data_IF_879251925420
#
_entry.id   IF_879251925420
#
_cell.length_a   1.000
_cell.length_b   1.000
_cell.length_c   1.000
_cell.angle_alpha   90.00
_cell.angle_beta   90.00
_cell.angle_gamma   90.00
#
_symmetry.space_group_name_H-M   'P 1'
#
loop_
_entity.id
_entity.type
_entity.pdbx_description
1 polymer ?
#
# COMPACT_ATOMS: atom_id res chain seq x y z
N UNK A 1 -9.44 12.05 1.76
CA UNK A 1 -8.71 11.09 1.12
C UNK A 1 -7.13 11.68 2.04
N UNK A 2 -6.18 10.20 2.20
CA UNK A 2 -4.84 11.06 2.89
C UNK A 2 -4.04 11.14 2.02
N UNK A 3 -4.57 11.16 0.93
CA UNK A 3 -3.43 11.59 -0.24
C UNK A 3 -4.45 12.85 -1.00
N UNK A 4 -3.82 14.05 -1.03
CA UNK A 4 -4.83 15.19 -1.78
C UNK A 4 -4.74 15.56 -3.37
N UNK A 5 -3.21 14.90 -3.42
CA UNK A 5 -2.65 15.36 -4.50
C UNK A 5 -2.76 13.76 -5.64
N UNK A 6 -3.21 12.53 -5.46
CA UNK A 6 -3.57 11.63 -5.81
C UNK A 6 -4.86 11.91 -6.38
N UNK A 7 -4.96 12.04 -8.05
CA UNK A 7 -5.79 12.33 -8.77
C UNK A 7 -6.65 10.96 -9.96
N UNK A 8 -5.19 10.37 -10.27
CA UNK A 8 -5.27 9.45 -11.38
C UNK A 8 -4.30 8.31 -10.94
N UNK A 9 -4.12 6.91 -11.88
CA UNK A 9 -3.47 5.68 -11.79
C UNK A 9 -1.92 6.43 -12.06
N UNK A 10 -1.70 7.07 -12.81
CA UNK A 10 -0.46 7.58 -13.05
C UNK A 10 0.19 8.18 -11.82
N UNK A 11 -0.22 9.19 -11.16
CA UNK A 11 -0.07 9.83 -10.01
C UNK A 11 0.68 8.75 -8.97
N UNK A 12 -0.69 7.66 -8.50
CA UNK A 12 -0.35 6.83 -7.83
C UNK A 12 0.88 6.29 -8.17
N UNK A 13 0.77 5.62 -9.55
CA UNK A 13 2.25 4.89 -9.83
C UNK A 13 3.32 5.89 -9.22
N UNK A 14 3.25 7.15 -9.97
CA UNK A 14 4.24 7.98 -9.01
C UNK A 14 4.67 7.60 -7.86
N UNK A 15 3.77 8.08 -6.84
CA UNK A 15 4.07 7.27 -5.35
C UNK A 15 4.63 6.77 -5.19
N UNK A 16 4.05 5.61 -5.93
CA UNK A 16 4.61 3.73 -5.60
C UNK A 16 5.61 3.92 -5.95
N UNK A 17 6.02 4.12 -6.93
CA UNK A 17 8.03 4.56 -7.34
C UNK A 17 8.95 5.64 -6.63
N UNK A 18 8.04 6.64 -5.63
CA UNK A 18 8.56 7.30 -4.80
C UNK A 18 9.16 6.46 -3.67
N UNK A 19 8.49 6.31 -3.36
CA UNK A 19 8.27 5.16 -2.01
C UNK A 19 9.06 4.15 -2.30
N UNK A 20 9.19 3.12 -3.02
CA UNK A 20 10.42 2.36 -3.65
C UNK A 20 11.42 2.61 -3.62
N UNK A 21 11.64 4.36 -4.41
CA UNK A 21 13.31 4.63 -4.59
C UNK A 21 13.77 5.02 -3.27
N UNK A 22 12.50 5.50 -2.17
CA UNK A 22 12.90 5.34 -0.56
C UNK A 22 13.24 4.17 0.50
N UNK A 23 12.63 3.15 -0.39
CA UNK A 23 12.80 1.60 0.15
C UNK A 23 12.23 0.65 -0.42
N UNK A 24 13.39 0.09 -0.94
CA UNK A 24 13.46 -1.03 -2.11
C UNK A 24 12.40 -2.22 -1.47
N UNK A 25 12.84 -2.93 -0.41
CA UNK A 25 12.45 -3.77 0.40
C UNK A 25 10.88 -3.66 1.14
N UNK A 26 9.93 -2.45 1.13
CA UNK A 26 9.25 -2.15 1.49
C UNK A 26 8.41 -2.88 0.59
N UNK A 27 7.20 -3.38 1.16
CA UNK A 27 6.11 -4.11 0.49
C UNK A 27 5.06 -2.64 0.08
N UNK A 28 4.43 -2.26 -1.04
CA UNK A 28 3.86 -1.16 -1.10
C UNK A 28 2.17 -1.38 -1.46
N UNK A 29 1.15 -0.72 -0.56
CA UNK A 29 -0.13 -1.33 -0.65
C UNK A 29 -0.89 -0.27 -1.25
N UNK A 30 -1.86 -1.07 -1.80
CA UNK A 30 -2.74 0.02 -2.29
C UNK A 30 -4.29 -0.09 -2.16
N UNK A 31 -5.32 0.44 -0.91
CA UNK A 31 -6.55 0.19 -0.10
C UNK A 31 -7.59 0.86 -1.16
N UNK A 32 -8.29 -0.27 -1.70
CA UNK A 32 -9.73 -0.21 -2.41
C UNK A 32 -10.67 -0.46 -1.96
N UNK A 33 -11.91 0.35 -2.01
CA UNK A 33 -13.59 0.13 -1.34
C UNK A 33 -14.00 -1.02 -2.62
N UNK A 34 -14.69 -1.78 -1.71
CA UNK A 34 -15.59 -2.64 -2.85
C UNK A 34 -16.74 -1.88 -3.62
N UNK A 35 -16.61 -1.52 -4.55
CA UNK A 35 -17.77 -0.60 -5.65
C UNK A 35 -17.90 -1.59 -6.68
N UNK A 36 -18.69 -1.17 -7.65
CA UNK A 36 -18.63 -1.94 -8.69
C UNK A 36 -17.56 -0.71 -9.85
N UNK A 37 -16.92 -1.87 -10.67
CA UNK A 37 -15.96 -1.03 -11.15
C UNK A 37 -14.49 -1.22 -10.51
N UNK A 38 -14.61 -1.93 -9.74
CA UNK A 38 -13.03 -1.91 -9.19
C UNK A 38 -12.32 -2.76 -9.66
N UNK A 39 -12.38 -3.97 -9.95
CA UNK A 39 -11.64 -4.86 -10.88
C UNK A 39 -10.49 -4.06 -11.82
N UNK A 40 -11.38 -2.96 -12.25
CA UNK A 40 -10.54 -1.86 -13.59
C UNK A 40 -9.77 -0.91 -12.88
N UNK A 41 -9.77 -0.59 -11.45
CA UNK A 41 -9.15 0.36 -10.71
C UNK A 41 -8.04 -0.83 -10.00
N UNK A 42 -8.20 -1.74 -9.83
CA UNK A 42 -7.37 -2.79 -9.67
C UNK A 42 -6.23 -3.23 -10.54
N UNK A 43 -6.71 -3.34 -11.69
CA UNK A 43 -5.76 -3.23 -13.37
C UNK A 43 -4.92 -2.56 -12.88
N UNK A 44 -5.22 -1.26 -12.85
CA UNK A 44 -4.39 -0.10 -12.83
C UNK A 44 -3.23 0.15 -11.69
N UNK A 45 -3.84 -0.23 -10.53
CA UNK A 45 -3.21 -0.97 -9.20
C UNK A 45 -1.84 -0.84 -9.24
N UNK A 46 -2.17 -3.12 -10.35
CA UNK A 46 -1.30 -3.55 -10.57
C UNK A 46 -0.64 -3.47 -11.68
N UNK A 47 -0.95 -2.29 -12.79
CA UNK A 47 0.37 -1.98 -14.00
C UNK A 47 1.35 -0.41 -13.11
N UNK A 48 0.81 0.07 -12.51
CA UNK A 48 1.11 1.05 -11.35
C UNK A 48 2.39 -0.01 -10.64
N UNK A 49 2.30 -0.50 -10.40
CA UNK A 49 3.69 -1.85 -9.91
C UNK A 49 3.24 -1.85 -8.50
N UNK A 50 1.91 -1.56 -7.91
CA UNK A 50 2.33 -2.11 -6.30
C UNK A 50 2.15 -3.35 -5.79
N UNK A 51 2.83 -3.39 -5.25
CA UNK A 51 2.88 -5.41 -4.11
C UNK A 51 1.48 -5.76 -4.35
N UNK A 52 0.61 -4.95 -3.77
CA UNK A 52 -0.24 -5.41 -2.90
C UNK A 52 -1.67 -4.39 -3.33
N UNK A 53 -2.90 -5.20 -3.29
CA UNK A 53 -3.79 -4.83 -3.61
C UNK A 53 -5.13 -4.61 -2.37
N UNK A 54 -5.67 -4.35 -1.14
CA UNK A 54 -6.53 -4.21 -0.40
C UNK A 54 -7.68 -4.10 -0.86
N UNK A 55 -8.90 -4.91 -1.04
CA UNK A 55 -10.38 -4.81 -1.45
C UNK A 55 -10.97 -5.09 0.43
N UNK A 56 -11.36 -3.73 0.29
CA UNK A 56 -12.40 -3.67 1.77
C UNK A 56 -13.80 -3.42 1.50
N UNK A 57 -14.36 -4.35 2.01
CA UNK A 57 -15.86 -4.43 2.30
C UNK A 57 -16.21 -3.42 2.69
N UNK A 58 -17.64 -3.03 3.21
CA UNK A 58 -18.63 -1.81 3.45
C UNK A 58 -18.53 -2.33 5.21
N UNK A 59 -18.81 -3.39 5.44
CA UNK A 59 -18.94 -3.50 6.90
C UNK A 59 -17.18 -3.18 7.77
N UNK A 60 -16.68 -1.76 7.83
CA UNK A 60 -15.48 -1.54 8.41
C UNK A 60 -15.55 0.36 8.92
N UNK A 61 -14.39 0.50 8.71
CA UNK A 61 -13.86 1.70 9.02
C UNK A 61 -13.64 2.38 10.47
N UNK A 62 -13.34 3.47 10.63
CA UNK A 62 -13.26 3.98 12.36
C UNK A 62 -14.68 4.05 13.06
N UNK A 63 -14.16 4.05 14.80
CA UNK A 63 -15.15 4.01 15.46
C UNK A 63 -15.73 5.65 15.56
N UNK A 64 -15.47 6.26 14.69
CA UNK A 64 -15.66 7.72 14.14
C UNK A 64 -16.58 7.71 13.37
N UNK A 65 -16.54 6.74 12.09
CA UNK A 65 -17.66 6.41 11.11
C UNK A 65 -19.40 6.00 11.47
N UNK A 66 -19.83 7.19 10.92
CA UNK A 66 -21.56 7.32 11.31
C UNK A 66 -22.13 5.42 10.89
N UNK A 67 -22.93 5.41 11.96
CA UNK A 67 -23.42 3.78 11.57
C UNK A 67 -24.23 3.47 10.54
N UNK A 68 -24.57 4.43 9.99
CA UNK A 68 -25.17 4.73 8.53
C UNK A 68 -24.35 4.56 7.51
N UNK A 69 -23.17 5.06 7.57
CA UNK A 69 -22.25 4.51 6.76
C UNK A 69 -21.45 3.10 6.72
N UNK A 70 -21.22 3.23 7.39
CA UNK A 70 -21.09 1.34 8.06
C UNK A 70 -21.77 0.34 7.36
N UNK A 71 -23.62 0.88 8.06
CA UNK A 71 -24.27 -0.18 7.15
C UNK A 71 -24.74 -0.26 5.73
N UNK A 72 -24.40 1.08 5.71
CA UNK A 72 -25.59 1.15 4.11
C UNK A 72 -24.32 2.20 2.47
N UNK A 73 -23.57 2.11 2.97
CA UNK A 73 -22.00 2.75 2.02
C UNK A 73 -21.15 1.80 1.68
N UNK A 74 -21.27 1.42 0.23
CA UNK A 74 -20.50 0.32 -0.03
C UNK A 74 -21.01 -1.01 -0.20
N UNK A 75 -20.11 -1.67 -0.22
CA UNK A 75 -20.51 -3.36 -1.08
C UNK A 75 -19.95 -4.17 0.11
N UNK A 76 -20.40 -5.36 -0.28
CA UNK A 76 -19.93 -6.97 0.19
C UNK A 76 -18.05 -6.84 -0.06
N UNK A 77 -17.46 -7.21 1.07
CA UNK A 77 -16.15 -7.57 0.13
C UNK A 77 -16.07 -8.84 -0.93
N UNK A 78 -16.99 -9.68 -0.82
CA UNK A 78 -16.95 -10.83 -1.69
C UNK A 78 -17.24 -10.26 -3.39
N UNK A 79 -17.95 -9.07 -3.55
CA UNK A 79 -18.19 -8.81 -4.81
C UNK A 79 -16.93 -7.94 -5.16
N UNK A 80 -17.00 -7.15 -4.81
CA UNK A 80 -15.37 -6.09 -5.18
C UNK A 80 -14.44 -7.80 -5.03
N UNK A 81 -14.41 -8.02 -4.32
CA UNK A 81 -12.36 -9.57 -4.40
C UNK A 81 -13.12 -10.11 -5.61
N UNK A 82 -14.11 -10.89 -5.75
CA UNK A 82 -14.60 -11.92 -7.47
C UNK A 82 -14.26 -10.72 -8.57
N UNK A 83 -14.54 -9.68 -8.38
CA UNK A 83 -14.30 -8.70 -9.67
C UNK A 83 -13.30 -8.54 -9.77
N UNK A 84 -11.97 -8.08 -8.37
CA UNK A 84 -10.78 -7.76 -9.04
C UNK A 84 -10.38 -8.84 -9.55
N UNK A 85 -10.50 -9.83 -8.83
CA UNK A 85 -9.71 -11.34 -9.46
C UNK A 85 -9.73 -11.65 -11.05
N UNK A 86 -10.95 -11.31 -11.26
CA UNK A 86 -10.99 -12.19 -12.44
C UNK A 86 -10.78 -11.02 -13.39
N UNK A 87 -10.97 -10.16 -12.90
CA UNK A 87 -9.97 -8.42 -13.86
C UNK A 87 -8.80 -8.31 -13.94
N UNK A 88 -8.36 -8.59 -12.94
CA UNK A 88 -6.57 -9.50 -12.81
C UNK A 88 -6.39 -10.71 -13.57
N UNK A 89 -6.66 -11.71 -13.37
CA UNK A 89 -6.73 -12.70 -13.92
C UNK A 89 -6.67 -12.00 -15.56
N UNK A 90 -7.63 -11.83 -16.54
CA UNK A 90 -8.27 -11.45 -17.84
C UNK A 90 -7.23 -10.59 -18.83
N UNK A 91 -6.95 -9.89 -17.27
CA UNK A 91 -5.63 -8.69 -18.20
C UNK A 91 -4.16 -9.37 -17.60
N UNK A 92 -4.31 -10.32 -17.67
CA UNK A 92 -2.65 -11.15 -17.07
C UNK A 92 -2.23 -10.21 -16.36
N UNK A 93 -2.38 -9.99 -14.94
CA UNK A 93 -1.50 -8.97 -13.90
C UNK A 93 -1.83 -10.26 -12.39
N UNK A 94 -2.13 -10.86 -12.38
CA UNK A 94 -2.90 -11.83 -11.28
C UNK A 94 -1.80 -11.84 -10.54
N UNK A 95 -0.59 -12.62 -11.62
CA UNK A 95 0.32 -13.38 -10.62
C UNK A 95 1.33 -12.55 -10.12
N UNK A 96 1.36 -11.36 -10.48
CA UNK A 96 2.32 -10.03 -9.64
C UNK A 96 1.86 -9.18 -8.81
N UNK A 97 1.15 -9.59 -8.33
CA UNK A 97 0.33 -8.78 -6.99
C UNK A 97 -0.43 -9.51 -6.44
N UNK A 98 -0.18 -9.18 -4.74
CA UNK A 98 -1.13 -9.78 -4.28
C UNK A 98 -2.43 -8.86 -3.67
N UNK A 99 -3.40 -10.02 -3.63
CA UNK A 99 -4.96 -9.30 -3.17
C UNK A 99 -5.36 -9.84 -2.01
N UNK A 100 -5.29 -9.22 -1.38
CA UNK A 100 -5.86 -9.18 0.42
C UNK A 100 -7.29 -8.45 0.30
N UNK A 101 -7.85 -9.09 1.38
CA UNK A 101 -9.21 -8.80 1.44
C UNK A 101 -9.73 -8.45 2.83
N UNK A 102 -9.99 -7.74 3.45
CA UNK A 102 -10.74 -7.42 4.94
C UNK A 102 -12.92 -6.97 4.85
N UNK A 103 -13.23 -6.99 5.86
CA UNK A 103 -13.93 -6.30 6.12
C UNK A 103 -15.12 -7.07 6.98
N UNK A 104 -15.09 -7.32 8.19
CA UNK A 104 -15.43 -8.14 9.50
C UNK A 104 -15.12 -9.55 9.43
N UNK A 105 -13.66 -9.57 8.59
CA UNK A 105 -13.66 -11.05 8.68
C UNK A 105 -13.55 -11.79 9.95
N UNK A 106 -13.92 -13.04 10.60
CA UNK A 106 -14.16 -13.81 11.77
C UNK A 106 -13.82 -14.86 12.19
N UNK A 107 -13.67 -15.56 11.30
CA UNK A 107 -13.65 -17.34 11.10
C UNK A 107 -12.75 -17.71 9.85
N UNK A 108 -12.66 -18.95 9.90
CA UNK A 108 -11.88 -20.14 8.93
C UNK A 108 -12.69 -20.12 7.84
N UNK A 109 -13.75 -20.19 7.89
CA UNK A 109 -14.78 -20.13 6.92
C UNK A 109 -14.54 -18.91 5.80
N UNK A 110 -14.81 -17.85 6.61
CA UNK A 110 -14.38 -16.65 6.05
C UNK A 110 -13.51 -16.31 4.78
N UNK A 111 -12.06 -17.13 5.35
CA UNK A 111 -10.63 -17.07 4.92
C UNK A 111 -10.96 -18.01 4.07
N UNK A 112 -11.43 -19.05 4.13
CA UNK A 112 -11.76 -20.00 2.94
C UNK A 112 -12.39 -19.46 1.86
N UNK A 113 -13.69 -18.65 1.68
CA UNK A 113 -14.19 -18.52 0.93
C UNK A 113 -14.17 -17.38 0.44
N UNK A 114 -12.88 -16.43 0.91
CA UNK A 114 -12.16 -15.56 0.41
C UNK A 114 -10.82 -15.74 -0.64
N UNK A 115 -10.29 -17.15 -0.24
CA UNK A 115 -9.49 -17.70 -1.35
C UNK A 115 -9.78 -18.12 -1.92
N UNK A 116 -11.41 -18.97 -2.06
CA UNK A 116 -11.64 -19.38 -3.66
C UNK A 116 -12.34 -18.08 -4.65
N UNK A 117 -12.23 -17.04 -3.73
CA UNK A 117 -13.02 -15.82 -4.39
C UNK A 117 -11.63 -15.06 -5.05
N UNK A 118 -10.53 -15.65 -4.68
CA UNK A 118 -8.99 -15.22 -5.15
C UNK A 118 -7.94 -14.15 -4.40
N UNK A 119 -8.46 -14.52 -3.13
CA UNK A 119 -7.75 -13.73 -2.18
C UNK A 119 -6.21 -14.47 -1.47
N UNK A 120 -5.23 -14.24 -1.88
CA UNK A 120 -3.88 -14.21 -1.25
C UNK A 120 -4.15 -13.79 0.57
N UNK A 121 -3.96 -13.11 1.13
CA UNK A 121 -4.02 -12.50 1.95
C UNK A 121 -5.17 -11.94 3.17
N UNK A 122 -5.19 -11.84 3.89
CA UNK A 122 -6.51 -11.50 4.96
C UNK A 122 -6.66 -10.70 6.05
N UNK A 123 -7.32 -9.79 6.17
CA UNK A 123 -7.46 -8.76 7.04
C UNK A 123 -8.24 -8.30 8.21
N UNK A 124 -7.85 -8.66 9.46
CA UNK A 124 -8.72 -8.99 10.34
C UNK A 124 -8.49 -7.70 11.73
N UNK A 125 -9.30 -6.94 12.20
CA UNK A 125 -9.80 -5.88 12.93
C UNK A 125 -10.42 -6.21 14.12
N UNK A 126 -11.98 -6.12 13.69
CA UNK A 126 -12.30 -6.40 14.61
C UNK A 126 -12.73 -7.12 15.56
N UNK A 127 -11.90 -8.70 15.06
CA UNK A 127 -11.81 -9.98 15.88
C UNK A 127 -10.87 -10.10 16.76
N UNK A 128 -9.83 -9.76 16.11
CA UNK A 128 -8.40 -9.71 17.02
C UNK A 128 -8.67 -8.85 18.16
N UNK A 129 -9.75 -7.18 18.42
CA UNK A 129 -10.27 -6.46 19.38
C UNK A 129 -10.93 -7.21 20.28
N UNK A 130 -11.83 -7.77 19.75
CA UNK A 130 -12.91 -8.48 20.52
C UNK A 130 -12.14 -9.70 21.51
N UNK A 131 -11.16 -10.55 20.67
CA UNK A 131 -10.48 -12.00 21.31
C UNK A 131 -9.71 -11.00 22.75
N UNK A 132 -9.40 -9.57 22.90
CA UNK A 132 -8.96 -8.72 23.96
C UNK A 132 -9.62 -7.99 24.57
N UNK A 133 -11.03 -8.32 24.45
CA UNK A 133 -12.10 -7.86 25.52
C UNK A 133 -12.23 -6.68 24.89
N UNK A 134 -12.45 -6.68 23.94
CA UNK A 134 -12.85 -5.04 23.38
C UNK A 134 -14.67 -5.50 23.11
N UNK A 135 -15.91 -4.51 23.79
CA UNK A 135 -17.27 -4.62 23.72
C UNK A 135 -18.03 -4.14 22.79
N UNK A 136 -17.29 -4.04 21.25
CA UNK A 136 -17.87 -2.84 20.57
C UNK A 136 -18.55 -1.67 20.58
N UNK A 137 -18.22 -1.17 21.74
CA UNK A 137 -19.50 0.73 22.16
C UNK A 137 -18.43 1.65 20.91
N UNK A 138 -17.51 1.52 19.85
CA UNK A 138 -17.35 2.26 18.91
C UNK A 138 -17.23 4.27 19.03
N UNK A 139 -16.74 3.68 20.35
CA UNK A 139 -16.20 5.20 21.36
C UNK A 139 -14.72 5.57 21.24
N UNK A 140 -13.81 4.66 20.11
CA UNK A 140 -12.72 4.20 20.28
C UNK A 140 -11.85 5.83 20.02
N UNK A 141 -12.74 6.77 19.25
CA UNK A 141 -12.07 8.16 18.58
C UNK A 141 -12.52 9.19 19.74
N UNK A 142 -12.95 9.00 20.75
CA UNK A 142 -13.61 9.89 21.71
C UNK A 142 -12.48 9.67 23.16
N UNK A 143 -11.25 9.07 23.37
CA UNK A 143 -10.49 8.43 24.41
C UNK A 143 -11.63 8.13 25.93
N UNK A 144 -12.79 7.44 25.50
CA UNK A 144 -13.54 7.10 26.33
C UNK A 144 -14.06 5.49 26.35
N UNK A 145 -12.47 4.60 26.20
CA UNK A 145 -13.12 3.31 25.70
C UNK A 145 -13.29 2.59 27.13
N UNK A 146 -14.61 1.89 27.52
CA UNK A 146 -14.87 1.82 28.71
C UNK A 146 -14.18 0.38 29.60
N UNK A 147 -13.51 -0.23 28.43
CA UNK A 147 -12.68 -1.71 28.77
C UNK A 147 -11.21 -1.68 28.43
N UNK A 148 -10.71 0.07 28.19
CA UNK A 148 -9.20 0.31 28.04
C UNK A 148 -8.35 0.02 26.73
N UNK A 149 -9.29 -0.67 25.87
CA UNK A 149 -8.46 -1.33 24.39
C UNK A 149 -7.65 -0.17 23.63
N UNK A 150 -8.56 1.06 24.02
CA UNK A 150 -8.47 2.47 22.57
C UNK A 150 -8.68 3.32 23.53
N UNK A 151 -7.94 4.14 24.68
CA UNK A 151 -7.87 5.04 25.25
C UNK A 151 -6.55 5.13 25.97
N UNK A 152 -6.41 6.63 26.24
CA UNK A 152 -4.65 6.73 26.76
C UNK A 152 -5.18 7.70 27.94
N UNK A 153 -6.23 7.73 28.76
CA UNK A 153 -7.32 7.87 30.29
C UNK A 153 -6.22 6.66 30.75
N UNK A 154 -5.35 7.06 32.21
CA UNK A 154 -5.00 6.07 32.83
C UNK A 154 -5.68 5.19 33.50
N UNK A 155 -7.16 5.63 34.26
CA UNK A 155 -7.76 4.74 34.68
C UNK A 155 -9.00 3.71 33.87
N UNK A 156 -8.99 4.10 32.59
CA UNK A 156 -9.57 3.47 32.29
C UNK A 156 -8.62 2.72 31.05
N UNK A 157 -7.08 2.45 30.83
CA UNK A 157 -6.27 1.64 30.67
C UNK A 157 -5.86 1.07 31.61
N UNK A 158 -6.53 1.17 32.95
CA UNK A 158 -5.82 -0.21 33.95
C UNK A 158 -6.99 -0.80 33.86
N UNK A 159 -8.25 -1.11 33.19
CA UNK A 159 -9.44 -1.68 32.95
C UNK A 159 -9.27 -2.82 31.73
N UNK A 160 -7.96 -2.62 31.08
CA UNK A 160 -7.57 -3.41 30.11
C UNK A 160 -7.40 -4.57 30.58
N UNK A 161 -7.77 -5.67 30.34
CA UNK A 161 -7.49 -7.22 30.72
C UNK A 161 -6.60 -8.09 29.32
N UNK A 162 -6.53 -7.55 28.37
CA UNK A 162 -6.40 -8.49 26.86
C UNK A 162 -4.79 -8.66 27.10
N UNK A 163 -4.46 -9.67 26.54
CA UNK A 163 -3.47 -10.33 26.88
C UNK A 163 -2.50 -11.10 25.31
N UNK A 164 -1.51 -10.71 24.50
CA UNK A 164 -0.96 -11.31 23.47
C UNK A 164 -1.57 -12.31 23.06
N UNK A 165 -1.31 -13.37 24.31
CA UNK A 165 -1.83 -15.12 23.70
C UNK A 165 -3.45 -15.01 23.24
N UNK A 166 -3.98 -14.16 23.71
CA UNK A 166 -5.86 -14.19 24.01
C UNK A 166 -5.51 -14.15 21.85
N UNK A 167 -4.81 -13.19 21.14
CA UNK A 167 -5.07 -12.83 19.69
C UNK A 167 -4.04 -14.40 19.27
N UNK A 168 -2.76 -14.59 19.89
CA UNK A 168 -2.34 -15.96 18.78
C UNK A 168 -2.82 -16.92 19.26
N UNK A 169 -3.76 -17.14 19.82
CA UNK A 169 -4.71 -18.40 20.51
C UNK A 169 -6.10 -18.29 18.99
N UNK A 170 -6.60 -16.99 19.28
CA UNK A 170 -7.68 -16.81 18.45
C UNK A 170 -6.76 -17.09 16.70
N UNK A 171 -5.89 -16.79 16.33
CA UNK A 171 -5.55 -16.69 14.87
C UNK A 171 -4.50 -18.50 14.88
N UNK A 172 -4.47 -19.44 15.80
CA UNK A 172 -4.22 -20.25 15.18
C UNK A 172 -5.72 -21.35 15.53
N UNK A 173 -6.83 -20.70 16.32
CA UNK A 173 -8.17 -21.30 15.93
C UNK A 173 -8.19 -21.21 14.31
N UNK A 174 -8.43 -20.08 13.94
CA UNK A 174 -8.94 -19.77 12.76
C UNK A 174 -7.99 -20.48 12.10
N UNK A 175 -6.80 -20.85 12.02
CA UNK A 175 -5.93 -21.58 10.79
C UNK A 175 -6.49 -22.91 11.08
N UNK A 176 -6.69 -23.62 12.67
CA UNK A 176 -7.09 -24.96 12.34
C UNK A 176 -8.11 -24.97 11.96
N UNK A 177 -9.60 -24.52 11.90
CA UNK A 177 -10.66 -24.17 11.29
C UNK A 177 -9.93 -24.64 9.53
N UNK A 178 -9.23 -23.30 9.05
CA UNK A 178 -9.13 -23.33 7.48
C UNK A 178 -8.41 -24.82 7.38
N UNK A 179 -7.29 -25.20 8.35
CA UNK A 179 -7.12 -26.21 7.30
C UNK A 179 -8.20 -27.72 7.97
N UNK A 180 -8.61 -27.89 8.46
CA UNK A 180 -10.05 -28.48 8.42
C UNK A 180 -10.86 -28.09 7.22
N UNK A 181 -11.27 -27.31 7.16
CA UNK A 181 -12.35 -26.90 5.89
C UNK A 181 -11.00 -27.14 4.28
N UNK A 182 -10.01 -27.11 4.53
CA UNK A 182 -9.24 -27.23 3.07
C UNK A 182 -9.28 -28.93 2.55
N UNK A 183 -9.09 -29.52 4.06
CA UNK A 183 -9.16 -31.51 4.12
C UNK A 183 -10.53 -31.77 2.98
N UNK A 184 -11.82 -31.21 3.88
CA UNK A 184 -12.46 -31.28 3.54
C UNK A 184 -13.20 -31.44 2.11
N UNK A 185 -12.41 -30.37 1.86
CA UNK A 185 -12.62 -29.84 0.01
C UNK A 185 -11.57 -30.52 -0.56
N UNK A 186 -10.58 -30.93 0.03
CA UNK A 186 -9.34 -31.69 -0.76
C UNK A 186 -8.02 -30.80 -1.22
N UNK A 187 -8.19 -30.02 -0.80
CA UNK A 187 -6.63 -28.86 -0.76
C UNK A 187 -5.74 -29.49 -0.12
N UNK A 188 -4.45 -29.43 -0.61
CA UNK A 188 -3.23 -29.80 0.42
C UNK A 188 -2.57 -28.63 0.38
N UNK A 189 -2.60 -27.95 -0.41
CA UNK A 189 -1.77 -26.54 -0.12
C UNK A 189 -3.33 -25.43 -0.22
N UNK A 190 -2.59 -23.97 0.51
CA UNK A 190 -3.32 -22.91 0.03
C UNK A 190 -3.47 -22.49 -1.20
N UNK A 191 -2.27 -22.56 -1.15
CA UNK A 191 -2.44 -21.92 -3.24
C UNK A 191 -3.18 -22.52 -3.90
N UNK A 192 -3.43 -23.96 -4.28
CA UNK A 192 -4.57 -24.75 -4.59
C UNK A 192 -5.50 -24.34 -4.82
N UNK A 193 -6.03 -23.51 -3.26
CA UNK A 193 -7.64 -23.09 -3.31
C UNK A 193 -7.97 -21.59 -3.60
N UNK A 194 -7.05 -20.88 -4.40
CA UNK A 194 -6.70 -19.12 -4.59
C UNK A 194 -7.40 -19.85 -6.40
N UNK A 195 -8.67 -18.65 -5.92
CA UNK A 195 -9.85 -18.77 -7.24
C UNK A 195 -10.43 -19.88 -7.67
N UNK A 196 -10.98 -20.95 -6.65
CA UNK A 196 -11.49 -21.98 -7.20
C UNK A 196 -13.14 -21.76 -6.90
N UNK A 197 -13.38 -20.63 -7.29
CA UNK A 197 -14.83 -20.04 -7.33
C UNK A 197 -16.40 -21.61 -7.69
N UNK A 198 -15.30 -22.36 -8.04
CA UNK A 198 -16.71 -23.14 -8.71
C UNK A 198 -16.91 -24.53 -7.31
N UNK A 199 -15.98 -24.19 -5.98
CA UNK A 199 -15.95 -24.95 -5.07
C UNK A 199 -17.22 -24.46 -4.26
N UNK A 200 -17.48 -23.54 -4.34
CA UNK A 200 -18.52 -22.07 -4.08
C UNK A 200 -19.90 -22.58 -4.30
N UNK A 201 -20.94 -22.96 -3.73
CA UNK A 201 -22.26 -23.44 -4.01
C UNK A 201 -22.95 -22.22 -3.21
N UNK A 202 -24.33 -21.71 -4.11
CA UNK A 202 -24.99 -20.71 -3.53
C UNK A 202 -26.07 -21.12 -3.42
N UNK A 203 -26.73 -21.40 -2.10
CA UNK A 203 -28.04 -21.62 -1.82
C UNK A 203 -29.01 -20.65 -1.86
N UNK A 204 -30.22 -20.86 -2.88
CA UNK A 204 -30.92 -19.98 -3.00
C UNK A 204 -32.23 -19.83 -1.80
N UNK A 205 -31.68 -18.66 -1.05
CA UNK A 205 -32.99 -18.57 -0.32
C UNK A 205 -34.67 -18.15 -0.94
N UNK A 206 -34.70 -19.62 -1.35
CA UNK A 206 -36.15 -19.21 -2.05
C UNK A 206 -37.22 -18.60 -1.19
N UNK A 207 -37.36 -18.65 0.30
CA UNK A 207 -38.72 -18.26 0.54
C UNK A 207 -38.29 -16.70 1.27
N UNK A 208 -37.33 -16.04 1.05
CA UNK A 208 -37.01 -14.71 1.19
C UNK A 208 -37.07 -13.93 -0.39
N UNK A 209 -38.43 -13.11 -0.21
CA UNK A 209 -38.34 -12.58 -1.45
C UNK A 209 -37.68 -11.29 -2.20
N UNK A 210 -36.18 -11.16 -1.89
CA UNK A 210 -35.22 -10.38 -2.03
C UNK A 210 -34.04 -11.11 -2.52
N UNK A 211 -33.84 -11.90 -1.69
CA UNK A 211 -32.53 -12.84 -1.82
C UNK A 211 -33.08 -13.97 -3.30
N UNK A 212 -34.55 -14.70 -3.43
CA UNK A 212 -34.70 -15.58 -4.84
C UNK A 212 -34.26 -14.69 -5.87
N UNK A 213 -34.25 -13.23 -6.34
CA UNK A 213 -34.09 -12.83 -7.40
C UNK A 213 -32.20 -12.43 -7.84
N UNK A 214 -31.58 -12.60 -6.69
CA UNK A 214 -30.28 -12.55 -6.79
C UNK A 214 -29.30 -13.73 -7.55
N UNK A 215 -28.46 -13.29 -8.78
CA UNK A 215 -27.90 -14.01 -9.28
C UNK A 215 -26.36 -13.80 -9.24
N UNK A 216 -25.82 -15.32 -8.39
CA UNK A 216 -24.16 -15.21 -8.22
C UNK A 216 -23.42 -15.70 -9.27
N UNK A 217 -24.05 -15.73 -10.30
CA UNK A 217 -23.31 -16.53 -11.64
C UNK A 217 -22.12 -15.93 -11.89
N UNK A 218 -21.95 -14.82 -11.88
CA UNK A 218 -20.68 -13.89 -11.75
C UNK A 218 -19.84 -13.83 -11.05
N UNK A 219 -20.13 -14.04 -9.62
CA UNK A 219 -19.18 -14.32 -8.63
C UNK A 219 -18.26 -15.19 -8.39
N UNK A 220 -19.31 -16.28 -9.06
CA UNK A 220 -18.64 -17.97 -8.71
C UNK A 220 -17.91 -18.29 -10.24
N UNK A 221 -18.31 -17.05 -11.03
CA UNK A 221 -17.05 -17.96 -12.48
C UNK A 221 -15.47 -18.01 -12.18
N UNK A 222 -15.24 -18.84 -12.66
CA UNK A 222 -14.11 -19.17 -12.27
C UNK A 222 -13.39 -18.31 -13.86
N UNK A 223 -12.52 -17.45 -13.35
CA UNK A 223 -11.63 -17.15 -14.02
C UNK A 223 -10.78 -17.87 -14.70
N UNK A 224 -10.28 -17.86 -16.00
CA UNK A 224 -9.18 -19.36 -16.73
C UNK A 224 -7.80 -18.39 -16.87
N UNK A 225 -6.73 -18.88 -16.37
CA UNK A 225 -5.09 -17.67 -16.53
C UNK A 225 -4.74 -17.73 -17.67
N UNK A 226 -3.91 -17.18 -17.69
CA UNK A 226 -3.04 -17.04 -19.53
C UNK A 226 -1.95 -18.38 -19.40
N UNK A 227 -1.69 -18.62 -20.64
CA UNK A 227 -0.61 -19.48 -20.50
C UNK A 227 0.63 -19.51 -19.45
N UNK A 228 0.62 -20.41 -18.86
CA UNK A 228 1.88 -20.56 -17.63
C UNK A 228 1.60 -19.04 -16.58
N UNK A 229 0.53 -18.40 -16.40
CA UNK A 229 0.45 -17.21 -15.10
C UNK A 229 -0.37 -18.61 -14.25
N UNK A 230 -0.48 -17.92 -12.90
CA UNK A 230 -1.07 -18.74 -11.84
C UNK A 230 -2.48 -17.48 -11.46
N UNK A 231 -3.27 -18.14 -10.52
CA UNK A 231 -4.07 -17.60 -10.23
C UNK A 231 -3.79 -17.26 -8.41
N UNK A 232 -2.63 -16.90 -8.47
CA UNK A 232 -1.82 -16.22 -6.67
C UNK A 232 -0.99 -15.56 -7.18
N UNK A 233 -0.39 -14.95 -6.75
CA UNK A 233 1.28 -14.07 -6.74
C UNK A 233 2.04 -14.96 -6.56
N UNK A 234 2.82 -15.33 -7.63
CA UNK A 234 3.45 -15.90 -8.28
C UNK A 234 5.07 -15.10 -8.50
N UNK A 235 4.98 -14.36 -8.78
CA UNK A 235 6.16 -12.89 -9.61
C UNK A 235 6.09 -11.44 -8.90
N UNK A 236 7.34 -11.03 -8.88
CA UNK A 236 8.10 -9.94 -8.42
C UNK A 236 7.12 -8.88 -8.95
N UNK A 237 7.04 -7.69 -8.55
CA UNK A 237 6.97 -6.37 -9.28
C UNK A 237 8.59 -5.98 -9.81
N UNK A 238 8.63 -5.19 -11.16
CA UNK A 238 9.25 -4.99 -11.21
C UNK A 238 9.57 -3.40 -11.83
N UNK A 239 10.31 -2.81 -10.43
CA UNK A 239 10.12 -1.31 -10.41
C UNK A 239 11.16 -0.27 -11.12
N UNK A 240 11.91 -1.02 -11.98
CA UNK A 240 13.02 -0.73 -12.55
C UNK A 240 13.93 0.21 -11.94
N UNK A 241 14.25 0.42 -10.55
CA UNK A 241 15.18 0.70 -9.94
C UNK A 241 16.79 0.94 -10.20
N UNK A 242 16.60 -0.07 -11.10
CA UNK A 242 18.43 -0.21 -11.34
C UNK A 242 19.22 0.83 -12.49
N UNK A 243 17.74 1.39 -12.84
CA UNK A 243 17.82 2.61 -13.90
C UNK A 243 17.79 3.98 -13.09
N UNK A 244 17.83 4.15 -11.92
CA UNK A 244 18.43 5.77 -11.17
C UNK A 244 19.19 5.80 -11.54
N UNK A 245 18.93 7.41 -11.46
CA UNK A 245 20.17 8.27 -11.55
C UNK A 245 20.95 8.33 -10.08
N UNK A 246 20.56 7.92 -9.10
CA UNK A 246 20.80 8.45 -7.68
C UNK A 246 22.00 6.69 -7.10
N UNK A 247 21.62 5.62 -8.48
CA UNK A 247 22.87 5.07 -8.02
C UNK A 247 24.65 5.79 -8.57
N UNK A 248 24.57 6.62 -9.39
CA UNK A 248 25.47 7.49 -9.87
C UNK A 248 25.92 8.48 -8.61
N UNK A 249 25.24 8.96 -7.98
CA UNK A 249 24.99 10.07 -7.36
C UNK A 249 25.09 9.41 -5.70
N UNK A 250 25.14 8.40 -5.57
CA UNK A 250 25.53 7.42 -4.41
C UNK A 250 26.65 6.91 -4.50
N UNK A 251 27.08 6.86 -5.80
CA UNK A 251 28.74 6.55 -5.85
C UNK A 251 29.66 7.63 -5.95
N UNK A 252 29.34 9.07 -6.21
CA UNK A 252 30.04 10.03 -6.37
C UNK A 252 29.96 10.61 -5.04
N UNK A 253 28.91 10.40 -4.25
CA UNK A 253 28.81 11.09 -2.92
C UNK A 253 29.37 10.14 -1.61
N UNK A 254 30.05 9.14 -2.33
CA UNK A 254 30.95 7.67 -1.44
C UNK A 254 31.36 8.86 0.19
N UNK A 255 32.35 9.82 -0.36
CA UNK A 255 33.01 10.33 1.11
C UNK A 255 31.87 11.06 2.12
N UNK A 256 30.91 11.36 1.45
CA UNK A 256 30.10 11.79 2.24
C UNK A 256 29.13 10.45 3.21
N UNK A 257 29.21 9.56 2.49
CA UNK A 257 28.58 8.44 3.24
C UNK A 257 29.33 7.63 3.96
N UNK A 258 31.12 7.52 4.03
CA UNK A 258 31.54 6.55 4.76
C UNK A 258 31.99 7.53 5.60
N UNK A 259 32.40 8.89 5.55
CA UNK A 259 32.79 9.97 6.72
C UNK A 259 32.76 10.97 6.87
N UNK A 260 31.33 11.18 6.20
CA UNK A 260 30.73 12.72 6.31
C UNK A 260 31.64 14.00 6.13
N UNK A 261 32.32 13.77 4.99
CA UNK A 261 32.99 14.48 4.40
C UNK A 261 32.24 15.16 3.46
N UNK A 262 32.34 16.73 3.21
CA UNK A 262 32.00 17.33 2.11
C UNK A 262 32.23 17.05 0.74
N UNK A 263 30.79 16.87 0.02
CA UNK A 263 31.55 16.58 -1.40
C UNK A 263 30.39 17.25 -2.19
N UNK A 264 31.02 17.89 -3.49
CA UNK A 264 30.10 18.98 -4.36
C UNK A 264 30.90 17.91 -5.91
N UNK A 265 29.22 18.17 -7.28
CA UNK A 265 29.36 17.33 -7.85
C UNK A 265 28.50 17.93 -8.73
N UNK A 266 28.80 18.00 -10.10
CA UNK A 266 27.61 17.97 -10.98
C UNK A 266 27.29 16.67 -12.12
N UNK A 267 25.95 16.81 -12.40
CA UNK A 267 25.04 15.79 -13.45
C UNK A 267 24.42 16.22 -13.93
N UNK A 268 24.09 15.89 -15.12
CA UNK A 268 23.28 16.05 -16.29
C UNK A 268 21.83 15.60 -15.94
N UNK A 269 20.43 15.81 -16.08
CA UNK A 269 19.61 15.63 -15.22
C UNK A 269 18.33 15.96 -16.61
N UNK A 270 17.41 14.53 -17.00
CA UNK A 270 16.68 14.49 -17.76
C UNK A 270 15.24 14.33 -17.50
N UNK A 271 13.96 14.53 -18.16
CA UNK A 271 13.06 14.09 -17.84
C UNK A 271 12.30 13.38 -16.97
N UNK A 272 12.96 11.81 -17.85
CA UNK A 272 12.88 10.51 -17.36
C UNK A 272 13.94 10.33 -16.28
N UNK A 273 14.89 10.88 -15.41
CA UNK A 273 15.40 10.78 -13.95
C UNK A 273 14.13 11.25 -13.37
N UNK A 274 13.05 9.90 -12.40
CA UNK A 274 11.97 10.16 -11.90
C UNK A 274 13.07 10.83 -10.18
N UNK A 275 11.84 10.95 -8.76
CA UNK A 275 12.83 10.68 -7.57
C UNK A 275 14.49 10.96 -7.47
N UNK A 276 14.77 12.07 -8.07
CA UNK A 276 16.11 11.97 -7.79
C UNK A 276 16.69 12.53 -6.62
N UNK A 277 17.68 11.78 -6.09
CA UNK A 277 17.91 12.22 -4.65
C UNK A 277 17.33 11.83 -3.35
N UNK A 278 16.48 10.79 -3.70
CA UNK A 278 15.70 10.10 -2.75
C UNK A 278 16.54 8.82 -2.26
N UNK A 279 17.18 7.72 -3.14
CA UNK A 279 17.72 6.73 -2.70
C UNK A 279 19.20 7.23 -2.10
N UNK A 280 19.95 8.67 -2.45
CA UNK A 280 20.99 9.26 -1.85
C UNK A 280 20.75 9.39 -0.41
N UNK A 281 19.35 9.71 -0.04
CA UNK A 281 18.97 10.80 1.23
C UNK A 281 18.54 9.14 2.11
N UNK A 282 18.34 8.15 1.48
CA UNK A 282 17.82 6.84 1.96
C UNK A 282 19.39 6.28 2.53
N UNK A 283 20.28 6.23 1.60
CA UNK A 283 21.25 5.64 2.47
C UNK A 283 22.30 6.41 2.89
N UNK A 284 22.06 7.45 3.08
CA UNK A 284 22.71 8.56 3.92
C UNK A 284 21.95 8.38 5.68
N UNK A 285 20.83 7.98 5.62
CA UNK A 285 19.99 8.09 6.63
C UNK A 285 20.26 6.55 7.42
N UNK A 286 20.62 5.40 6.13
CA UNK A 286 20.63 4.33 7.29
C UNK A 286 22.62 3.72 7.52
N UNK A 287 23.59 4.72 6.81
CA UNK A 287 24.29 4.67 7.03
C UNK A 287 25.01 5.28 8.27
N UNK A 288 24.43 6.54 8.74
CA UNK A 288 24.80 7.34 9.80
C UNK A 288 23.67 7.44 10.45
N UNK A 289 22.74 6.14 10.44
CA UNK A 289 21.61 5.74 11.14
C UNK A 289 21.12 7.04 12.32
N UNK A 290 20.59 8.04 11.55
CA UNK A 290 19.63 9.14 11.39
C UNK A 290 18.32 8.40 12.05
N UNK A 291 17.70 9.26 13.36
CA UNK A 291 16.26 8.66 13.56
C UNK A 291 15.56 10.02 13.62
N UNK A 292 14.01 9.97 13.86
CA UNK A 292 13.55 10.72 14.13
C UNK A 292 13.93 12.03 15.86
N UNK A 293 15.17 11.06 16.72
CA UNK A 293 15.38 12.01 17.72
C UNK A 293 17.04 11.38 17.91
N UNK A 294 17.53 11.33 16.84
CA UNK A 294 19.12 11.26 16.72
C UNK A 294 20.02 11.39 15.62
N UNK A 295 21.01 12.21 15.65
CA UNK A 295 21.51 12.95 14.75
C UNK A 295 21.70 13.88 13.85
N UNK A 296 21.99 14.49 13.00
CA UNK A 296 21.90 15.71 12.22
C UNK A 296 23.07 15.35 10.91
N UNK A 297 23.32 15.63 10.34
CA UNK A 297 24.13 15.78 9.38
C UNK A 297 24.25 17.41 9.06
N UNK A 298 25.63 17.87 8.60
CA UNK A 298 26.07 19.12 7.94
C UNK A 298 25.19 19.56 7.12
N UNK A 299 24.48 20.65 6.94
CA UNK A 299 23.79 20.87 5.83
C UNK A 299 24.87 21.14 5.09
N UNK A 300 24.59 21.18 3.78
CA UNK A 300 25.33 20.90 2.16
C UNK A 300 26.86 20.00 2.14
N UNK A 301 26.34 18.55 3.06
CA UNK A 301 27.13 17.80 2.77
C UNK A 301 27.31 17.13 1.62
N UNK A 302 26.39 16.79 0.96
CA UNK A 302 25.81 16.22 -0.42
C UNK A 302 25.59 17.50 -1.38
N UNK A 303 26.60 18.08 -2.21
CA UNK A 303 25.75 19.07 -2.86
C UNK A 303 25.74 18.83 -4.63
N UNK A 304 24.84 18.72 -5.04
CA UNK A 304 24.46 18.23 -6.32
C UNK A 304 24.35 19.47 -7.39
N UNK A 305 24.85 19.77 -8.55
CA UNK A 305 24.87 21.03 -9.66
C UNK A 305 24.09 19.91 -10.22
N UNK A 306 22.95 20.19 -10.96
CA UNK A 306 21.96 19.51 -11.86
C UNK A 306 22.01 20.47 -13.31
N UNK A 307 22.32 19.99 -14.38
CA UNK A 307 21.75 20.86 -15.58
C UNK A 307 20.96 19.72 -16.31
N UNK A 308 19.83 20.86 -16.63
CA UNK A 308 18.79 20.07 -17.34
C UNK A 308 17.15 20.38 -17.02
N UNK A 309 16.37 19.67 -17.10
CA UNK A 309 14.70 19.14 -17.21
C UNK A 309 14.67 17.78 -16.43
N UNK A 310 14.79 18.47 -14.80
CA UNK A 310 14.25 16.79 -14.07
C UNK A 310 12.83 16.19 -14.01
N UNK A 311 12.84 15.04 -14.03
CA UNK A 311 11.49 14.01 -13.97
C UNK A 311 10.53 14.92 -12.79
N UNK A 312 9.46 13.88 -12.76
CA UNK A 312 8.74 14.02 -11.20
C UNK A 312 9.51 13.51 -10.10
N UNK A 313 8.95 14.34 -8.96
CA UNK A 313 9.27 14.07 -7.98
C UNK A 313 11.10 13.98 -7.31
N UNK A 314 11.12 14.63 -8.04
CA UNK A 314 12.81 15.80 -8.08
C UNK A 314 12.97 16.27 -6.52
N UNK A 315 13.85 15.76 -5.95
CA UNK A 315 14.28 15.79 -4.72
C UNK A 315 13.07 15.02 -3.57
N UNK A 316 12.26 14.10 -3.79
CA UNK A 316 11.35 13.94 -2.92
C UNK A 316 11.79 13.17 -1.60
N UNK A 317 12.01 13.30 -0.92
CA UNK A 317 11.95 12.74 1.29
C UNK A 317 13.60 13.38 1.33
N UNK A 318 14.32 14.09 0.39
CA UNK A 318 15.43 15.11 0.63
C UNK A 318 15.84 15.32 2.06
N UNK A 319 16.65 14.51 2.77
CA UNK A 319 17.08 15.16 4.03
C UNK A 319 18.06 16.12 4.08
N UNK A 320 18.07 16.74 5.53
CA UNK A 320 19.12 17.79 5.62
C UNK A 320 20.35 17.09 5.50
N UNK A 321 21.06 17.93 4.61
CA UNK A 321 22.75 17.72 4.24
C UNK A 321 22.56 17.23 2.53
N UNK A 322 21.70 17.26 2.00
CA UNK A 322 21.14 17.01 0.57
C UNK A 322 21.06 18.38 0.07
N UNK A 323 21.55 19.04 -0.27
CA UNK A 323 21.40 19.98 -1.56
C UNK A 323 21.01 19.93 -2.97
N UNK A 324 20.49 20.12 -3.98
CA UNK A 324 20.01 19.80 -5.19
C UNK A 324 20.14 21.41 -5.77
N UNK A 325 20.46 21.84 -6.56
CA UNK A 325 20.84 22.60 -7.24
C UNK A 325 20.63 22.77 -8.98
N UNK A 326 18.89 22.77 -8.90
CA UNK A 326 19.08 22.78 -10.98
C UNK A 326 19.08 23.97 -11.61
N UNK A 327 19.70 24.01 -12.72
CA UNK A 327 20.26 24.81 -13.49
C UNK A 327 19.36 24.63 -15.05
N UNK A 328 17.87 25.27 -14.96
CA UNK A 328 17.32 24.39 -15.84
C UNK A 328 15.66 24.51 -15.25
N UNK A 329 14.97 23.14 -15.35
CA UNK A 329 13.33 23.57 -15.12
C UNK A 329 13.06 21.89 -13.85
N UNK A 330 12.41 22.05 -13.21
CA UNK A 330 11.80 20.44 -12.57
C UNK A 330 10.08 19.89 -13.19
N UNK A 331 9.70 19.00 -12.43
CA UNK A 331 8.54 18.58 -12.98
C UNK A 331 7.66 18.51 -12.14
N UNK A 332 6.57 17.68 -11.86
CA UNK A 332 5.62 17.94 -10.67
C UNK A 332 6.08 16.91 -9.00
N UNK A 333 5.46 17.58 -8.34
CA UNK A 333 5.92 16.58 -7.03
C UNK A 333 7.32 17.06 -6.64
N UNK A 334 7.89 18.12 -7.09
CA UNK A 334 9.21 18.52 -6.66
C UNK A 334 8.98 18.82 -4.83
N UNK A 335 10.07 17.91 -4.68
CA UNK A 335 10.72 18.13 -3.01
C UNK A 335 9.58 17.34 -2.06
N UNK A 336 8.45 16.69 -3.05
CA UNK A 336 7.28 15.63 -2.27
C UNK A 336 7.97 15.85 -0.49
N UNK A 337 7.45 15.75 0.44
CA UNK A 337 8.03 15.19 1.54
C UNK A 337 9.29 15.90 2.25
N UNK A 338 10.04 16.63 2.04
CA UNK A 338 10.91 17.03 2.15
C UNK A 338 11.49 17.27 3.38
N UNK A 339 12.22 16.82 3.95
CA UNK A 339 12.84 16.05 5.19
C UNK A 339 13.97 17.39 5.45
N UNK A 340 14.46 18.55 5.53
CA UNK A 340 15.70 18.96 5.66
C UNK A 340 16.44 19.63 4.77
N UNK A 341 16.57 18.99 3.66
CA UNK A 341 17.12 18.74 2.23
C UNK A 341 17.01 20.39 1.89
N UNK A 342 18.00 20.97 0.63
CA UNK A 342 17.45 22.35 0.07
C UNK A 342 17.02 21.52 -1.42
N UNK A 343 16.27 22.39 -2.32
CA UNK A 343 16.02 22.26 -3.57
C UNK A 343 16.35 24.02 -4.12
N UNK A 344 17.30 24.31 -5.00
CA UNK A 344 17.59 25.14 -5.72
C UNK A 344 16.98 25.26 -7.31
N UNK A 345 16.21 26.14 -7.92
CA UNK A 345 16.25 25.61 -9.51
C UNK A 345 16.43 27.54 -9.45
N UNK A 346 16.85 27.25 -10.70
CA UNK A 346 16.82 28.31 -11.50
C UNK A 346 17.38 28.02 -13.27
N UNK A 347 16.48 29.02 -13.66
CA UNK A 347 16.11 28.91 -15.16
C UNK A 347 18.11 29.39 -15.61
N UNK A 348 18.75 28.77 -16.67
CA UNK A 348 19.62 28.61 -17.54
C UNK A 348 20.00 30.18 -17.66
N UNK A 349 21.26 30.79 -17.73
CA UNK A 349 21.66 31.55 -18.45
C UNK A 349 21.16 32.07 -19.77
N UNK A 350 20.43 33.25 -20.14
CA UNK A 350 19.88 33.55 -21.20
C UNK A 350 18.36 32.92 -21.48
N UNK A 351 18.02 32.45 -20.92
CA UNK A 351 16.26 31.70 -20.62
C UNK A 351 15.31 33.07 -21.30
N UNK A 352 14.47 32.66 -21.79
CA UNK A 352 13.81 33.99 -22.17
C UNK A 352 12.36 34.13 -21.48
N UNK A 353 12.94 33.46 -20.45
CA UNK A 353 11.41 33.58 -19.59
C UNK A 353 11.73 35.07 -18.59
N UNK A 354 10.66 35.77 -18.50
CA UNK A 354 10.63 37.33 -17.72
C UNK A 354 9.95 36.11 -15.99
N UNK A 355 11.04 36.10 -14.89
CA UNK A 355 10.57 35.45 -13.57
C UNK A 355 9.09 36.12 -12.72
N UNK A 356 9.05 37.27 -13.33
CA UNK A 356 7.63 38.33 -12.28
C UNK A 356 6.57 38.33 -13.75
N UNK A 357 6.74 37.23 -14.54
CA UNK A 357 5.62 37.15 -15.31
C UNK A 357 4.77 35.38 -15.72
N UNK A 358 5.73 34.98 -14.32
CA UNK A 358 5.49 33.10 -14.45
C UNK A 358 5.40 32.98 -13.54
#
# INVERSE_FOLDING_TARGET
PPHHDIYSIEDLAQLIHDLKNANDRANVSVKLVSVAGVGTIAAGVSKGKADLVLISGHDGGTGASPLTSIKYAGLPWELGLAETHQALVENNLRDRIYVQVDGQLKTGRDVVVGALLGADEFGFATAALISMGCVMMRKCHLNTCPVGVATQDPALRAKFAGKPEHVVNYFMFVAEEVRALMAELGFRTFNEMIGRADMLEFDPLEEHWKARSVDFSKILQVAQPWEGATLYRSQSQDHGLEQALDHELIEKAAPALERKEPVRFSVNIRNVHRTVGTMLSSELTRRHRLGMYSGSLPEDLVWIDCEGCAGQSFGAFAIKGVTLNVTGETNDYVGKGLSGGKIIVRPPAGCPIVPEEN
#
